data_IF_087846305347
#
_entry.id   IF_087846305347
#
_cell.length_a   1.000
_cell.length_b   1.000
_cell.length_c   1.000
_cell.angle_alpha   90.00
_cell.angle_beta   90.00
_cell.angle_gamma   90.00
#
_symmetry.space_group_name_H-M   'P 1'
#
loop_
_entity.id
_entity.type
_entity.pdbx_description
1 polymer ?
#
# COMPACT_ATOMS: atom_id res chain seq x y z
N UNK A 1 -6.33 -7.28 -5.43
CA UNK A 1 -5.91 -5.66 -6.57
C UNK A 1 -4.84 -6.12 -6.89
N UNK A 2 -4.15 -5.68 -8.12
CA UNK A 2 -2.92 -5.77 -8.42
C UNK A 2 -2.26 -3.97 -7.79
N UNK A 3 -0.59 -4.61 -8.26
CA UNK A 3 -0.09 -3.30 -7.57
C UNK A 3 -0.38 -2.01 -8.14
N UNK A 4 -0.34 -2.32 -9.25
CA UNK A 4 -1.08 -0.90 -10.69
C UNK A 4 -2.39 -0.29 -9.94
N UNK A 5 -3.24 -1.45 -9.59
CA UNK A 5 -4.81 -1.06 -9.44
C UNK A 5 -5.05 -0.32 -7.89
N UNK A 6 -4.04 -0.73 -6.93
CA UNK A 6 -4.17 -0.05 -5.81
C UNK A 6 -3.05 1.53 -5.94
N UNK A 7 -2.07 1.50 -6.95
CA UNK A 7 -2.07 3.15 -7.19
C UNK A 7 -2.46 3.83 -7.69
N UNK A 8 -3.40 3.35 -8.72
CA UNK A 8 -4.35 4.31 -8.94
C UNK A 8 -5.41 4.53 -8.16
N UNK A 9 -6.19 3.74 -7.44
CA UNK A 9 -6.78 3.91 -6.42
C UNK A 9 -6.25 5.41 -5.60
N UNK A 10 -5.29 5.09 -5.08
CA UNK A 10 -4.58 5.62 -4.16
C UNK A 10 -4.10 7.19 -4.67
N UNK A 11 -3.74 7.23 -5.98
CA UNK A 11 -4.28 8.39 -6.80
C UNK A 11 -5.39 8.80 -6.64
N UNK A 12 -6.56 8.88 -7.57
CA UNK A 12 -7.67 9.28 -7.60
C UNK A 12 -8.19 9.29 -6.65
N UNK A 13 -7.84 9.05 -5.58
CA UNK A 13 -8.67 9.19 -4.23
C UNK A 13 -9.91 8.06 -3.76
N UNK A 14 -9.66 7.30 -4.60
CA UNK A 14 -11.25 6.07 -4.98
C UNK A 14 -11.33 4.92 -3.68
N UNK A 15 -12.13 4.64 -2.89
CA UNK A 15 -12.15 3.21 -1.42
C UNK A 15 -11.58 2.36 -2.71
N UNK A 16 -10.65 1.06 -1.65
CA UNK A 16 -10.22 0.47 -2.08
C UNK A 16 -9.95 -0.55 -0.71
N UNK A 17 -9.28 -1.86 -1.15
CA UNK A 17 -9.08 -2.92 -0.83
C UNK A 17 -8.31 -3.70 -1.29
N UNK A 18 -6.98 -3.91 -1.04
CA UNK A 18 -6.07 -4.59 -1.63
C UNK A 18 -5.05 -5.38 -1.16
N UNK A 19 -3.98 -6.28 -1.70
CA UNK A 19 -2.84 -6.44 -0.56
C UNK A 19 -1.43 -6.25 -1.68
N UNK A 20 -0.52 -5.87 -1.45
CA UNK A 20 0.60 -5.99 -1.99
C UNK A 20 1.52 -6.86 -2.33
N UNK A 21 2.40 -7.38 -3.49
CA UNK A 21 3.01 -8.63 -3.21
C UNK A 21 3.67 -8.93 -1.91
N UNK A 22 4.37 -7.69 -1.08
CA UNK A 22 5.35 -7.82 -0.11
C UNK A 22 4.20 -8.49 0.91
N UNK A 23 2.90 -8.56 0.82
CA UNK A 23 1.89 -9.54 2.00
C UNK A 23 1.13 -8.69 2.67
N UNK A 24 1.54 -6.95 2.45
CA UNK A 24 0.63 -5.86 3.32
C UNK A 24 -0.47 -5.76 2.59
N UNK A 25 -1.17 -5.60 3.44
CA UNK A 25 -2.90 -5.21 3.06
C UNK A 25 -3.27 -3.72 3.73
N UNK A 26 -3.67 -3.03 2.56
CA UNK A 26 -3.97 -1.48 2.08
C UNK A 26 -5.40 -1.41 2.35
N UNK A 27 -6.20 -0.25 3.01
CA UNK A 27 -7.53 -0.12 3.02
C UNK A 27 -7.91 1.48 2.38
N UNK A 28 -8.79 1.70 2.13
CA UNK A 28 -9.63 3.15 2.08
C UNK A 28 -11.21 3.17 1.81
N UNK A 29 -11.45 3.22 3.03
CA UNK A 29 -12.89 3.14 3.45
C UNK A 29 -13.88 3.96 2.69
N UNK A 30 -13.41 5.67 2.52
CA UNK A 30 -14.03 7.10 1.85
C UNK A 30 -13.18 7.53 0.85
N UNK A 31 -13.84 8.66 -0.25
CA UNK A 31 -13.38 9.07 -0.79
C UNK A 31 -12.13 10.26 -0.60
N UNK A 32 -11.32 10.07 -0.59
CA UNK A 32 -9.38 10.86 -0.30
C UNK A 32 -9.46 10.73 1.12
N UNK A 33 -10.19 9.80 1.70
CA UNK A 33 -9.83 9.29 3.22
C UNK A 33 -8.33 8.76 3.60
N UNK A 34 -8.18 8.72 4.41
CA UNK A 34 -6.49 7.70 5.03
C UNK A 34 -6.76 6.46 4.22
N UNK A 35 -5.28 6.01 3.54
CA UNK A 35 -5.24 4.90 3.33
C UNK A 35 -4.26 4.49 4.89
N UNK A 36 -5.39 3.07 4.89
CA UNK A 36 -4.85 2.17 6.33
C UNK A 36 -3.85 1.18 6.10
N UNK A 37 -3.00 0.39 6.48
CA UNK A 37 -2.25 -0.83 6.44
C UNK A 37 -2.63 -1.45 7.66
N UNK A 38 -2.60 -2.66 7.45
CA UNK A 38 -3.46 -4.24 8.23
C UNK A 38 -1.68 -4.16 8.65
N UNK A 39 -1.41 -4.58 9.97
CA UNK A 39 -0.45 -5.46 10.54
C UNK A 39 -0.62 -6.26 11.97
N UNK A 40 -0.48 -7.30 12.10
CA UNK A 40 -0.66 -8.14 13.34
C UNK A 40 -2.11 -7.91 14.21
N UNK A 41 -3.28 -8.36 12.89
CA UNK A 41 -4.50 -7.37 13.40
C UNK A 41 -4.56 -6.30 13.51
N UNK A 42 -4.18 -4.94 13.35
CA UNK A 42 -4.23 -4.00 13.75
C UNK A 42 -4.12 -3.39 12.45
N UNK A 43 -5.52 -1.86 12.37
CA UNK A 43 -5.57 -1.19 11.35
C UNK A 43 -4.50 0.11 11.59
N UNK A 44 -3.09 0.66 10.86
CA UNK A 44 -2.71 1.52 11.14
C UNK A 44 -2.53 2.13 9.88
N UNK A 45 -3.10 4.21 10.48
CA UNK A 45 -3.35 4.82 9.24
C UNK A 45 -2.03 5.05 8.76
N UNK A 46 -1.55 5.04 7.55
CA UNK A 46 -0.69 5.56 7.01
C UNK A 46 -0.25 7.25 6.98
N UNK A 47 0.96 7.28 7.95
CA UNK A 47 1.30 9.08 7.70
C UNK A 47 1.61 9.41 6.44
N UNK A 48 1.70 8.72 5.36
CA UNK A 48 2.10 9.69 4.15
C UNK A 48 0.70 9.47 3.30
N UNK A 49 0.54 10.03 2.68
CA UNK A 49 -0.99 10.65 1.28
C UNK A 49 -0.25 10.65 -0.28
N UNK A 50 -0.97 10.79 -1.00
CA UNK A 50 -0.85 11.11 -2.20
C UNK A 50 0.34 10.60 -2.98
N UNK A 51 1.42 11.28 -3.53
CA UNK A 51 2.71 10.70 -3.88
C UNK A 51 3.90 10.35 -3.05
N UNK A 52 3.93 10.40 -1.51
CA UNK A 52 4.70 9.82 -0.47
C UNK A 52 4.13 8.66 -0.12
N UNK A 53 3.23 7.83 -0.21
CA UNK A 53 2.77 7.31 -0.21
C UNK A 53 2.88 6.06 -1.35
N UNK A 54 3.28 6.43 -2.62
CA UNK A 54 3.26 5.80 -3.73
C UNK A 54 4.50 5.30 -3.89
N UNK A 55 5.07 6.25 -3.64
CA UNK A 55 6.92 6.02 -3.05
C UNK A 55 7.24 5.23 -2.23
N UNK A 56 6.53 5.42 -0.85
CA UNK A 56 6.62 4.32 -0.20
C UNK A 56 6.49 2.97 -1.01
N UNK A 57 5.33 2.78 -1.15
CA UNK A 57 4.81 1.51 -2.00
C UNK A 57 5.87 1.29 -2.91
N UNK A 58 6.60 1.96 -3.43
CA UNK A 58 7.41 1.51 -4.74
C UNK A 58 9.06 1.07 -3.91
N UNK A 59 9.67 2.29 -2.96
CA UNK A 59 10.54 1.18 -1.97
C UNK A 59 10.16 0.11 -1.21
N UNK A 60 8.68 -0.33 -0.80
CA UNK A 60 8.56 -1.19 -0.39
C UNK A 60 8.45 -2.75 -1.20
N UNK A 61 8.22 -2.46 -2.16
CA UNK A 61 7.95 -3.45 -3.38
C UNK A 61 10.21 -3.93 -3.76
N UNK A 62 10.58 -3.06 -3.63
CA UNK A 62 11.77 -2.50 -4.13
C UNK A 62 12.41 -3.87 -2.89
N UNK A 63 12.27 -3.55 -2.02
CA UNK A 63 13.05 -4.00 -0.03
C UNK A 63 12.45 -5.41 0.00
N UNK A 64 11.62 -5.56 -0.66
CA UNK A 64 10.60 -7.01 -0.76
C UNK A 64 11.56 -8.16 -1.71
N UNK A 65 12.10 -7.54 -2.67
CA UNK A 65 12.43 -8.35 -3.29
C UNK A 65 14.14 -8.45 -3.17
N UNK A 66 14.63 -7.81 -3.15
CA UNK A 66 15.72 -7.87 -2.55
C UNK A 66 16.45 -8.81 -1.64
N UNK A 67 15.48 -9.45 -0.65
CA UNK A 67 15.94 -10.32 0.24
C UNK A 67 16.08 -11.94 -0.14
N UNK A 68 15.27 -12.02 -1.25
CA UNK A 68 15.18 -13.33 -2.01
C UNK A 68 16.58 -13.97 -2.51
N UNK A 69 17.63 -12.88 -2.70
CA UNK A 69 18.64 -12.71 -3.81
C UNK A 69 19.57 -13.06 -2.69
N UNK A 70 19.89 -14.02 -1.47
CA UNK A 70 20.58 -14.53 -0.73
C UNK A 70 20.74 -15.72 -0.21
N UNK A 71 20.54 -16.54 -1.01
CA UNK A 71 20.63 -17.92 -0.86
C UNK A 71 21.67 -18.62 -2.04
#
# INVERSE_FOLDING_TARGET
>A
MTHQQIRNAILNGWPFFGSTPEGDILARYVMYGPVFRWRRNQMIPMPLQGGDLLWWLQVASEEGNSSESEE
#
